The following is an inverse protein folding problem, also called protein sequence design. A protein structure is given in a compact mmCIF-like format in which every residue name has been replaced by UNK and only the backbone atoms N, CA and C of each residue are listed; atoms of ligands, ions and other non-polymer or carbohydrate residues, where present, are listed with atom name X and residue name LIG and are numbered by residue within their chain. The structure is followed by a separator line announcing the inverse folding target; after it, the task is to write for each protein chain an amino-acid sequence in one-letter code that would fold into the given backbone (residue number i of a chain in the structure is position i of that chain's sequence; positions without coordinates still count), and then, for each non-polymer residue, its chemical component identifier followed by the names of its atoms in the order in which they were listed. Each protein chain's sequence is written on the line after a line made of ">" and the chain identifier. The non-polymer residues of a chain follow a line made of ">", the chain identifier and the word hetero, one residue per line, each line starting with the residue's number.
data_IF_510015702744
#
_entry.id   IF_510015702744
#
_cell.length_a   1.000
_cell.length_b   1.000
_cell.length_c   1.000
_cell.angle_alpha   90.00
_cell.angle_beta   90.00
_cell.angle_gamma   90.00
#
_symmetry.space_group_name_H-M   'P 1'
#
loop_
_entity.id
_entity.type
_entity.pdbx_description
1 polymer ?
#
# COMPACT_ATOMS: atom_id res chain seq x y z
N UNK A 1 -37.90 3.09 -27.54
CA UNK A 1 -36.79 1.85 -27.17
C UNK A 1 -35.68 2.19 -26.24
N UNK A 2 -35.29 1.69 -24.61
CA UNK A 2 -34.65 2.02 -23.60
C UNK A 2 -33.79 1.23 -24.78
N UNK A 3 -32.44 2.21 -25.15
CA UNK A 3 -31.04 1.99 -26.14
C UNK A 3 -30.38 0.64 -25.01
N UNK A 4 -29.85 -0.06 -25.47
CA UNK A 4 -29.07 -1.00 -24.34
C UNK A 4 -27.23 -0.68 -25.55
N UNK A 5 -27.17 0.15 -24.04
CA UNK A 5 -25.66 0.33 -24.25
C UNK A 5 -24.71 -0.39 -23.67
N UNK A 6 -23.12 -0.52 -24.36
CA UNK A 6 -21.93 -1.06 -23.34
C UNK A 6 -21.03 -0.33 -22.84
N UNK A 7 -21.28 -1.18 -21.74
CA UNK A 7 -19.67 -0.18 -20.66
C UNK A 7 -18.90 -1.36 -20.79
N UNK A 8 -17.44 -1.02 -20.57
CA UNK A 8 -16.45 -1.53 -20.72
C UNK A 8 -15.37 -1.39 -20.03
N UNK A 9 -15.05 -2.53 -19.42
CA UNK A 9 -13.91 -1.82 -17.83
C UNK A 9 -12.38 -2.29 -18.67
N UNK A 10 -11.68 -2.07 -17.92
CA UNK A 10 -10.18 -2.15 -18.24
C UNK A 10 -9.58 -2.14 -16.90
N UNK A 11 -8.66 -3.07 -16.58
CA UNK A 11 -8.03 -2.68 -15.67
C UNK A 11 -6.26 -2.71 -15.81
N UNK A 12 -5.89 -1.47 -15.11
CA UNK A 12 -4.05 -1.48 -14.93
C UNK A 12 -3.51 -1.79 -13.84
N UNK A 13 -2.10 -2.24 -13.66
CA UNK A 13 -1.73 -2.15 -12.26
C UNK A 13 -1.88 -3.16 -11.59
N UNK A 14 -2.35 -4.36 -12.23
CA UNK A 14 -2.46 -5.78 -11.69
C UNK A 14 -1.36 -6.61 -12.39
N UNK A 15 -0.28 -7.16 -11.22
CA UNK A 15 0.69 -7.98 -11.38
C UNK A 15 0.22 -9.21 -12.53
N UNK A 16 0.64 -9.95 -13.25
CA UNK A 16 0.27 -10.57 -14.06
C UNK A 16 -0.35 -12.10 -13.28
N UNK A 17 -1.26 -13.01 -13.69
CA UNK A 17 -1.87 -14.05 -13.26
C UNK A 17 -2.74 -13.68 -11.70
N UNK A 18 -3.15 -12.81 -11.70
CA UNK A 18 -3.93 -11.67 -10.64
C UNK A 18 -5.54 -11.83 -11.68
N UNK A 19 -6.65 -11.93 -10.72
CA UNK A 19 -7.88 -11.51 -11.69
C UNK A 19 -8.23 -10.47 -10.88
N UNK A 20 -9.58 -10.27 -11.42
CA UNK A 20 -10.31 -8.50 -10.59
C UNK A 20 -11.73 -9.24 -11.26
N UNK A 21 -12.83 -8.33 -10.63
CA UNK A 21 -14.13 -8.40 -10.80
C UNK A 21 -14.47 -6.89 -10.59
N UNK A 22 -15.94 -6.86 -11.21
CA UNK A 22 -16.25 -5.33 -11.11
C UNK A 22 -17.59 -5.92 -10.66
N UNK A 23 -18.42 -4.77 -9.69
CA UNK A 23 -19.91 -5.51 -9.53
C UNK A 23 -20.46 -3.61 -10.02
N UNK A 24 -21.11 -3.97 -10.74
CA UNK A 24 -22.33 -2.69 -10.90
C UNK A 24 -23.61 -2.97 -10.51
N UNK A 25 -23.52 -1.55 -9.52
CA UNK A 25 -25.35 -1.90 -8.57
C UNK A 25 -26.55 -2.02 -9.57
N UNK A 26 -27.04 -2.89 -9.17
CA UNK A 26 -28.23 -3.40 -9.88
C UNK A 26 -28.32 -4.19 -11.08
N UNK A 27 -27.00 -4.89 -11.30
CA UNK A 27 -26.27 -5.91 -12.19
C UNK A 27 -25.70 -7.12 -11.99
N UNK A 28 -25.80 -8.02 -12.21
CA UNK A 28 -25.37 -9.33 -11.85
C UNK A 28 -23.46 -9.30 -11.87
N UNK A 29 -23.06 -9.57 -10.66
CA UNK A 29 -21.91 -9.54 -10.66
C UNK A 29 -20.94 -9.90 -12.15
N UNK A 30 -19.63 -9.30 -12.17
CA UNK A 30 -18.49 -10.00 -12.99
C UNK A 30 -18.08 -11.51 -13.07
N UNK A 31 -18.15 -12.29 -13.79
CA UNK A 31 -16.88 -13.03 -13.28
C UNK A 31 -15.65 -13.09 -12.80
N UNK A 32 -14.66 -13.77 -12.50
CA UNK A 32 -13.15 -14.10 -12.28
C UNK A 32 -12.61 -13.06 -13.78
N UNK A 33 -12.13 -11.99 -13.92
CA UNK A 33 -11.82 -11.56 -14.95
C UNK A 33 -9.93 -10.97 -15.56
N UNK A 34 -9.25 -11.98 -15.77
CA UNK A 34 -7.88 -12.58 -16.13
C UNK A 34 -7.12 -10.58 -15.98
N UNK A 35 -5.65 -10.70 -15.47
CA UNK A 35 -5.31 -9.37 -16.23
C UNK A 35 -5.02 -9.07 -17.65
N UNK A 36 -4.98 -7.69 -18.14
CA UNK A 36 -5.02 -7.85 -19.46
C UNK A 36 -6.42 -8.22 -20.59
N UNK A 37 -7.83 -8.31 -19.58
CA UNK A 37 -8.89 -8.67 -20.12
C UNK A 37 -9.45 -7.96 -20.08
N UNK A 38 -10.66 -7.33 -21.36
CA UNK A 38 -11.66 -6.39 -20.39
C UNK A 38 -12.89 -7.30 -19.69
N UNK A 39 -13.76 -6.43 -19.56
CA UNK A 39 -15.31 -6.90 -19.19
C UNK A 39 -16.33 -5.54 -19.39
N UNK A 40 -17.40 -6.05 -19.97
CA UNK A 40 -17.97 -5.19 -21.25
C UNK A 40 -19.76 -5.99 -20.00
N UNK A 41 -20.71 -5.22 -20.14
CA UNK A 41 -21.80 -5.13 -19.63
C UNK A 41 -22.74 -4.63 -20.48
N UNK A 42 -23.71 -5.07 -20.23
CA UNK A 42 -25.31 -4.21 -21.18
C UNK A 42 -25.83 -3.83 -19.98
N UNK A 43 -26.06 -1.90 -20.63
CA UNK A 43 -26.37 -1.50 -19.45
C UNK A 43 -27.80 -0.26 -20.29
N UNK A 44 -28.61 0.10 -19.78
CA UNK A 44 -29.84 1.12 -20.64
C UNK A 44 -29.28 2.75 -19.99
N UNK A 45 -30.00 3.36 -20.65
CA UNK A 45 -29.56 4.96 -20.04
C UNK A 45 -29.69 5.62 -18.77
N UNK A 46 -28.96 6.29 -17.24
CA UNK A 46 -29.08 6.08 -16.30
C UNK A 46 -27.57 6.52 -16.00
N UNK A 47 -27.90 6.66 -14.25
CA UNK A 47 -26.65 6.59 -13.50
C UNK A 47 -26.30 5.48 -12.64
N UNK A 48 -24.97 5.29 -12.78
CA UNK A 48 -24.57 3.64 -12.42
C UNK A 48 -23.96 3.94 -10.67
N UNK A 49 -23.39 2.79 -9.99
CA UNK A 49 -22.41 3.00 -9.13
C UNK A 49 -21.57 1.94 -9.47
N UNK A 50 -19.89 1.55 -9.86
CA UNK A 50 -19.35 0.84 -9.34
C UNK A 50 -18.24 0.41 -8.77
N UNK A 51 -17.83 -1.20 -8.58
CA UNK A 51 -17.08 -1.23 -7.30
C UNK A 51 -15.91 -2.09 -8.22
N UNK A 52 -14.94 -2.26 -8.31
CA UNK A 52 -14.02 -3.35 -8.52
C UNK A 52 -13.06 -3.55 -7.31
N UNK A 53 -12.37 -5.32 -7.49
CA UNK A 53 -11.50 -5.29 -6.47
C UNK A 53 -10.36 -6.32 -7.36
N UNK A 54 -9.26 -6.89 -6.33
CA UNK A 54 -8.61 -7.60 -6.97
C UNK A 54 -8.93 -8.82 -6.13
N UNK A 55 -8.19 -10.23 -6.80
CA UNK A 55 -8.24 -11.24 -6.11
C UNK A 55 -6.96 -11.45 -5.20
N UNK A 56 -5.72 -10.43 -5.84
CA UNK A 56 -4.92 -10.12 -4.64
C UNK A 56 -5.06 -8.96 -3.81
N UNK A 57 -5.43 -9.48 -2.10
CA UNK A 57 -5.62 -8.67 -1.25
C UNK A 57 -4.58 -7.48 -1.27
N UNK A 58 -3.12 -7.40 -1.30
CA UNK A 58 -2.50 -6.34 -1.67
C UNK A 58 -2.51 -5.06 -2.49
N UNK A 59 -3.63 -5.13 -3.58
CA UNK A 59 -4.08 -4.09 -4.73
C UNK A 59 -5.28 -3.74 -4.04
N UNK A 60 -5.49 -2.79 -4.59
CA UNK A 60 -7.26 -1.84 -4.26
C UNK A 60 -6.89 -1.35 -5.48
N UNK A 61 -8.47 -1.39 -6.29
CA UNK A 61 -8.76 0.40 -7.15
C UNK A 61 -8.33 1.31 -6.34
N UNK A 62 -8.17 2.49 -7.41
CA UNK A 62 -7.82 4.01 -6.95
C UNK A 62 -9.41 4.71 -7.43
N UNK A 63 -9.94 3.94 -8.28
CA UNK A 63 -10.58 4.83 -8.97
C UNK A 63 -12.56 4.21 -9.03
N UNK A 64 -12.82 3.56 -7.89
CA UNK A 64 -14.17 3.00 -7.93
C UNK A 64 -15.22 4.14 -7.81
N UNK A 65 -15.90 4.32 -8.34
CA UNK A 65 -17.29 5.43 -8.46
C UNK A 65 -18.78 5.69 -8.86
N UNK A 66 -18.46 6.69 -9.65
CA UNK A 66 -20.13 6.56 -10.60
C UNK A 66 -19.30 6.72 -12.45
N UNK A 67 -20.60 6.15 -12.95
CA UNK A 67 -20.74 6.67 -14.51
C UNK A 67 -21.98 6.60 -14.69
N UNK A 68 -21.99 7.94 -16.00
CA UNK A 68 -23.42 7.64 -16.54
C UNK A 68 -23.71 6.88 -17.92
N UNK A 69 -24.62 6.41 -18.37
CA UNK A 69 -24.89 6.30 -19.55
C UNK A 69 -26.04 7.54 -20.09
N UNK A 70 -25.75 8.19 -21.45
CA UNK A 70 -26.60 8.98 -22.34
C UNK A 70 -26.21 8.64 -23.99
N UNK A 71 -26.88 7.72 -24.24
CA UNK A 71 -27.27 7.84 -25.61
C UNK A 71 -25.87 6.84 -26.24
N UNK A 72 -24.95 6.31 -25.30
CA UNK A 72 -23.78 6.21 -25.54
C UNK A 72 -22.98 5.11 -25.24
N UNK A 73 -21.97 4.33 -25.95
CA UNK A 73 -21.14 3.10 -25.15
C UNK A 73 -19.69 4.01 -24.32
N UNK A 74 -19.63 3.49 -23.80
CA UNK A 74 -18.46 4.30 -22.69
C UNK A 74 -17.59 3.21 -22.46
N UNK A 75 -15.92 3.38 -21.79
CA UNK A 75 -14.94 2.81 -21.55
C UNK A 75 -14.38 3.42 -20.37
N UNK A 76 -14.36 2.69 -19.18
CA UNK A 76 -13.60 2.92 -17.75
C UNK A 76 -12.45 1.92 -17.87
N UNK A 77 -11.24 2.75 -17.42
CA UNK A 77 -10.03 2.33 -17.04
C UNK A 77 -9.94 2.29 -15.18
N UNK A 78 -9.98 0.98 -14.79
CA UNK A 78 -9.70 0.99 -13.18
C UNK A 78 -8.38 0.93 -12.98
N UNK A 79 -7.70 1.50 -12.18
CA UNK A 79 -6.21 1.80 -11.59
C UNK A 79 -6.15 0.95 -10.31
N UNK A 80 -5.22 -0.08 -10.31
CA UNK A 80 -5.48 -0.86 -9.23
C UNK A 80 -3.67 -0.15 -8.65
N UNK A 81 -3.70 -0.29 -6.93
CA UNK A 81 -2.33 -0.20 -6.63
C UNK A 81 -1.91 -1.07 -5.14
N UNK A 82 -0.88 -0.86 -4.96
CA UNK A 82 -0.03 -1.57 -3.93
C UNK A 82 -1.18 -0.97 -2.48
N UNK A 83 -1.44 -1.11 -1.55
CA UNK A 83 -1.91 -1.40 -0.21
C UNK A 83 -0.94 -0.84 1.02
N UNK A 84 -0.59 0.73 0.41
CA UNK A 84 0.79 0.70 1.63
C UNK A 84 0.37 1.08 3.31
N UNK A 85 0.85 0.79 4.16
CA UNK A 85 0.20 1.57 5.33
C UNK A 85 2.43 2.02 5.79
N UNK A 86 1.93 3.29 6.44
CA UNK A 86 3.11 4.32 6.53
C UNK A 86 3.52 3.77 8.18
N UNK A 87 4.98 3.34 7.97
CA UNK A 87 5.82 2.81 9.54
C UNK A 87 6.87 3.67 10.16
N UNK A 88 6.50 4.77 11.16
CA UNK A 88 7.44 5.51 11.28
C UNK A 88 8.24 4.71 12.26
N UNK A 89 10.12 4.95 12.16
CA UNK A 89 11.27 4.59 13.29
C UNK A 89 11.17 5.90 14.00
N UNK A 90 10.91 5.72 15.19
CA UNK A 90 11.49 7.12 15.90
C UNK A 90 12.64 7.30 16.81
N UNK A 91 13.60 7.84 16.93
CA UNK A 91 14.77 7.50 17.09
C UNK A 91 14.51 8.72 18.19
N UNK A 92 15.13 8.18 19.69
CA UNK A 92 15.05 9.09 20.72
C UNK A 92 16.31 8.99 21.71
N UNK A 93 16.99 9.69 22.19
CA UNK A 93 18.11 9.56 23.21
C UNK A 93 19.51 9.56 21.68
N UNK A 94 19.76 9.89 21.01
CA UNK A 94 20.77 10.41 20.49
C UNK A 94 21.30 12.19 20.56
N UNK A 95 22.27 12.67 20.38
CA UNK A 95 22.33 14.01 20.85
C UNK A 95 22.33 14.59 19.69
N UNK A 96 22.04 16.14 19.37
CA UNK A 96 22.46 16.48 17.73
C UNK A 96 23.61 16.12 17.45
N UNK A 97 23.61 15.87 16.11
CA UNK A 97 24.70 15.42 15.32
C UNK A 97 25.28 14.00 15.44
N UNK A 98 24.75 13.31 16.19
CA UNK A 98 24.74 11.89 16.00
C UNK A 98 24.12 11.57 15.18
N UNK A 99 24.48 10.74 14.42
CA UNK A 99 23.81 10.15 12.81
C UNK A 99 23.42 9.12 13.55
N UNK A 100 22.51 7.39 12.87
CA UNK A 100 21.85 6.49 13.39
C UNK A 100 21.58 5.90 11.83
N UNK A 101 21.76 4.59 11.39
CA UNK A 101 21.35 3.93 10.53
C UNK A 101 19.89 3.18 10.59
N UNK A 102 19.17 3.12 9.77
CA UNK A 102 18.18 1.90 9.83
C UNK A 102 18.24 0.81 8.71
N UNK A 103 18.12 -0.26 8.81
CA UNK A 103 18.10 -1.41 7.91
C UNK A 103 16.54 -2.50 8.22
N UNK A 104 15.46 -2.11 7.37
CA UNK A 104 14.62 -3.14 6.72
C UNK A 104 14.49 -3.71 5.69
N UNK A 105 15.14 -5.01 5.85
CA UNK A 105 15.28 -6.01 4.92
C UNK A 105 14.29 -6.07 3.50
N UNK A 106 14.88 -5.69 2.49
CA UNK A 106 13.94 -5.41 1.28
C UNK A 106 13.27 -4.19 1.19
N UNK A 107 13.03 -3.24 1.72
CA UNK A 107 12.05 -2.13 1.81
C UNK A 107 12.77 -1.11 2.09
N UNK A 108 14.13 -0.69 3.11
CA UNK A 108 15.03 0.12 2.89
C UNK A 108 16.20 0.08 3.71
N UNK A 109 17.45 0.87 3.72
CA UNK A 109 18.59 0.48 4.14
C UNK A 109 19.36 2.29 3.82
N UNK A 110 18.80 2.64 4.93
CA UNK A 110 19.63 4.05 5.39
C UNK A 110 20.48 4.12 5.31
N UNK A 111 21.58 5.63 4.63
CA UNK A 111 23.01 5.86 4.98
C UNK A 111 22.54 6.68 6.18
N UNK A 112 23.34 7.10 7.13
CA UNK A 112 23.41 7.67 8.31
C UNK A 112 22.60 9.12 8.33
N UNK A 113 22.46 8.89 9.14
CA UNK A 113 20.79 10.49 8.93
C UNK A 113 20.83 10.57 10.78
N UNK A 114 20.48 11.99 10.52
CA UNK A 114 20.45 12.30 12.21
C UNK A 114 19.11 13.18 12.28
N UNK A 115 17.82 12.77 11.14
CA UNK A 115 16.92 12.65 11.46
C UNK A 115 15.90 11.94 12.67
N UNK A 116 15.02 12.60 13.36
CA UNK A 116 14.41 11.78 14.60
C UNK A 116 13.01 10.92 14.29
N UNK A 117 12.71 10.80 12.77
CA UNK A 117 12.12 10.13 12.50
C UNK A 117 12.20 9.62 11.22
N UNK A 118 12.39 8.33 10.54
CA UNK A 118 12.22 7.51 9.27
C UNK A 118 11.08 6.77 8.63
N UNK A 119 10.52 7.10 7.76
CA UNK A 119 9.08 6.46 7.15
C UNK A 119 9.24 5.94 6.19
N UNK A 120 8.54 4.71 6.47
CA UNK A 120 8.47 3.73 5.16
C UNK A 120 7.39 3.34 4.93
N UNK A 121 6.90 3.09 3.48
CA UNK A 121 5.75 2.48 3.26
C UNK A 121 5.63 0.98 2.57
N UNK A 122 5.21 0.25 3.63
CA UNK A 122 4.98 -1.00 3.29
C UNK A 122 3.66 -1.70 2.76
N UNK A 123 3.56 -3.41 2.37
CA UNK A 123 2.00 -3.60 2.75
C UNK A 123 1.87 -4.87 3.86
N UNK A 124 0.96 -4.86 3.88
CA UNK A 124 0.67 -6.08 5.15
C UNK A 124 1.90 -7.02 4.86
N UNK A 125 2.04 -7.59 6.25
CA UNK A 125 3.31 -8.50 6.04
C UNK A 125 4.22 -8.38 8.07
N UNK A 126 4.68 -9.30 7.90
CA UNK A 126 5.94 -9.54 9.23
C UNK A 126 7.16 -9.07 8.57
N UNK A 127 8.09 -8.15 8.70
CA UNK A 127 9.10 -7.41 8.53
C UNK A 127 10.25 -7.61 9.73
N UNK A 128 11.33 -7.41 9.79
CA UNK A 128 12.32 -7.30 10.51
C UNK A 128 13.28 -5.79 10.42
N UNK A 129 13.66 -5.38 11.41
CA UNK A 129 14.43 -4.30 11.19
C UNK A 129 16.18 -4.25 12.09
N UNK A 130 17.07 -3.39 11.85
CA UNK A 130 18.15 -2.86 12.52
C UNK A 130 18.57 -1.75 12.48
N UNK A 131 19.33 -1.43 13.52
CA UNK A 131 19.02 -0.24 13.51
C UNK A 131 20.84 0.10 14.36
N UNK A 132 21.34 1.04 14.19
CA UNK A 132 22.63 1.55 14.79
C UNK A 132 23.40 2.85 14.92
N UNK A 133 23.76 3.58 15.83
CA UNK A 133 24.01 4.31 15.79
C UNK A 133 25.42 4.49 15.28
N UNK A 134 25.91 6.01 14.71
CA UNK A 134 27.59 5.30 14.06
C UNK A 134 28.42 6.20 15.36
N UNK A 135 27.96 6.67 16.18
CA UNK A 135 29.04 6.70 17.69
C UNK A 135 28.69 5.42 18.60
N UNK A 136 29.73 4.73 18.97
CA UNK A 136 30.13 3.74 19.57
C UNK A 136 29.58 3.61 21.02
N UNK A 137 29.66 5.23 21.72
CA UNK A 137 29.35 5.36 22.89
C UNK A 137 27.70 5.19 23.05
N UNK A 138 26.95 4.87 22.32
CA UNK A 138 25.34 4.87 22.17
C UNK A 138 24.95 3.33 21.39
N UNK A 139 24.29 3.11 22.24
CA UNK A 139 23.42 1.85 22.09
C UNK A 139 21.97 1.37 22.08
N UNK A 140 21.28 0.41 22.38
CA UNK A 140 20.26 0.72 22.80
C UNK A 140 19.88 -0.93 23.11
N UNK A 141 18.64 -1.60 23.95
CA UNK A 141 18.35 -2.37 24.49
C UNK A 141 18.21 -3.69 23.92
N UNK A 142 18.10 -3.27 22.50
CA UNK A 142 17.86 -4.45 21.12
C UNK A 142 18.28 -3.76 19.94
N UNK A 143 19.21 -4.02 19.32
CA UNK A 143 19.38 -3.61 18.01
C UNK A 143 18.59 -3.64 16.62
N UNK A 144 17.46 -4.94 17.07
CA UNK A 144 16.96 -5.71 16.24
C UNK A 144 15.62 -5.84 16.68
N UNK A 145 14.53 -5.75 15.92
CA UNK A 145 13.75 -6.64 16.46
C UNK A 145 12.54 -6.68 14.69
N UNK A 146 11.33 -6.94 15.31
CA UNK A 146 9.97 -7.35 14.32
C UNK A 146 8.95 -6.80 14.62
N UNK A 147 8.01 -6.27 13.98
CA UNK A 147 7.20 -5.80 13.62
C UNK A 147 5.67 -6.46 12.17
N UNK A 148 4.75 -6.61 12.66
CA UNK A 148 3.70 -7.18 11.76
C UNK A 148 2.86 -5.88 11.10
N UNK A 149 2.57 -5.58 10.14
CA UNK A 149 1.74 -5.04 9.36
C UNK A 149 0.37 -5.16 9.00
N UNK A 150 -0.67 -4.78 9.97
CA UNK A 150 -1.88 -5.46 9.45
C UNK A 150 -3.25 -4.19 9.23
N UNK A 151 -3.27 -3.23 8.01
CA UNK A 151 -4.38 -2.78 7.85
C UNK A 151 -4.35 -1.38 8.48
N UNK A 152 -3.02 -1.09 9.41
CA UNK A 152 -2.72 0.41 9.92
C UNK A 152 -1.39 0.73 9.94
N UNK A 153 -1.50 1.77 10.16
CA UNK A 153 -0.18 2.76 10.58
C UNK A 153 0.11 2.17 11.72
N UNK A 154 1.86 2.12 11.95
CA UNK A 154 2.47 1.89 12.83
C UNK A 154 3.54 2.82 13.59
N UNK A 155 3.93 3.02 14.92
CA UNK A 155 4.95 3.93 14.90
C UNK A 155 6.28 2.85 16.45
N UNK A 156 7.38 2.92 16.13
CA UNK A 156 7.96 1.68 16.31
C UNK A 156 9.46 2.58 17.24
N UNK A 157 9.58 2.45 18.19
CA UNK A 157 10.65 3.40 19.57
C UNK A 157 11.57 3.08 18.83
N UNK A 158 12.72 3.63 18.43
CA UNK A 158 14.44 3.65 18.75
C UNK A 158 14.82 4.61 19.82
N UNK A 159 15.42 3.37 20.72
CA UNK A 159 15.52 4.24 21.93
C UNK A 159 17.39 4.01 22.49
N UNK A 160 18.06 4.86 21.72
CA UNK A 160 19.58 5.10 22.17
C UNK A 160 19.77 5.70 23.68
N UNK A 161 20.40 4.66 24.45
CA UNK A 161 21.24 5.19 25.61
C UNK A 161 22.61 5.07 25.62
N UNK A 162 23.41 5.91 26.26
CA UNK A 162 25.10 6.65 26.33
C UNK A 162 25.62 5.16 27.79
N UNK A 163 26.63 4.17 26.93
CA UNK A 163 26.96 3.20 27.68
C UNK A 163 27.65 3.95 28.48
N UNK A 164 27.82 3.17 29.97
CA UNK A 164 28.15 3.44 31.36
C UNK A 164 29.24 2.24 31.25
N UNK A 165 30.60 2.74 31.43
CA UNK A 165 31.70 1.65 31.91
C UNK A 165 31.77 1.52 33.02
N UNK A 166 31.05 0.91 33.55
CA UNK A 166 31.86 0.33 35.08
C UNK A 166 32.92 0.16 35.38
N UNK A 167 33.69 0.89 35.86
CA UNK A 167 35.45 0.95 36.28
C UNK A 167 35.66 -0.59 37.52
#
# INVERSE_FOLDING_TARGET
>A
VKGNYVVTFNETGLPAGTTWHVNIQGLAPSPSIPTNVSFSANVTDGPYHYGANSSNPIYAPTNNGTFVIDGTNISITINFEKKLYPISFVETGLPANVSWSLNVPGVLSTGPTVEKVVIINVTNGTYTYRFSSSNNIYTAAQLSGTFVVNGSAISIPIGFFKLKYSV
#
